data_IF_793091940962
#
_entry.id   IF_793091940962
#
_cell.length_a   1.000
_cell.length_b   1.000
_cell.length_c   1.000
_cell.angle_alpha   90.00
_cell.angle_beta   90.00
_cell.angle_gamma   90.00
#
_symmetry.space_group_name_H-M   'P 1'
#
loop_
_entity.id
_entity.type
_entity.pdbx_description
1 polymer ?
#
# COMPACT_ATOMS: atom_id res chain seq x y z
N UNK A 1 -25.49 -6.57 1.62
CA UNK A 1 -24.52 -7.47 2.00
C UNK A 1 -23.31 -6.88 0.59
N UNK A 2 -22.50 -6.58 1.43
CA UNK A 2 -21.28 -6.11 0.09
C UNK A 2 -20.76 -7.03 -0.01
N UNK A 3 -20.55 -7.64 -1.59
CA UNK A 3 -19.78 -8.85 -1.85
C UNK A 3 -18.55 -8.32 -2.49
N UNK A 4 -18.01 -9.36 -3.11
CA UNK A 4 -16.26 -9.51 -3.45
C UNK A 4 -16.50 -8.19 -4.71
N UNK A 5 -17.99 -7.60 -5.33
CA UNK A 5 -17.81 -6.91 -6.64
C UNK A 5 -17.50 -5.60 -5.90
N UNK A 6 -18.11 -4.93 -4.30
CA UNK A 6 -17.76 -4.15 -3.97
C UNK A 6 -16.54 -4.00 -3.72
N UNK A 7 -16.01 -4.76 -3.12
CA UNK A 7 -14.36 -4.48 -2.78
C UNK A 7 -13.46 -4.16 -4.06
N UNK A 8 -13.74 -5.39 -5.28
CA UNK A 8 -12.96 -4.73 -6.50
C UNK A 8 -13.61 -3.70 -7.05
N UNK A 9 -14.85 -3.18 -7.15
CA UNK A 9 -14.47 -1.50 -7.47
C UNK A 9 -14.03 -0.33 -6.73
N UNK A 10 -14.16 -0.96 -5.32
CA UNK A 10 -13.39 -0.14 -4.47
C UNK A 10 -11.47 0.06 -5.03
N UNK A 11 -11.12 -1.15 -5.00
CA UNK A 11 -9.80 -1.04 -5.20
C UNK A 11 -9.49 -0.74 -6.52
N UNK A 12 -10.69 -0.88 -7.86
CA UNK A 12 -9.96 -0.61 -9.25
C UNK A 12 -10.07 0.74 -9.21
N UNK A 13 -11.05 1.59 -8.72
CA UNK A 13 -11.16 2.84 -8.49
C UNK A 13 -10.14 3.72 -7.61
N UNK A 14 -9.40 3.22 -6.57
CA UNK A 14 -8.52 3.58 -6.16
C UNK A 14 -6.83 3.65 -7.06
N UNK A 15 -7.24 2.29 -7.45
CA UNK A 15 -5.93 1.96 -8.36
C UNK A 15 -5.41 3.28 -9.29
N UNK A 16 -6.94 3.03 -10.03
CA UNK A 16 -6.85 4.01 -11.32
C UNK A 16 -6.30 5.55 -10.92
N UNK A 17 -6.58 6.16 -9.64
CA UNK A 17 -6.17 7.49 -9.67
C UNK A 17 -4.75 7.42 -9.25
N UNK A 18 -4.80 6.76 -7.77
CA UNK A 18 -3.66 6.69 -7.12
C UNK A 18 -2.50 5.82 -7.60
N UNK A 19 -2.16 4.77 -8.49
CA UNK A 19 -1.16 4.37 -8.93
C UNK A 19 -1.07 4.63 -10.22
N UNK A 20 -1.86 5.91 -11.08
CA UNK A 20 -1.35 6.53 -12.29
C UNK A 20 0.01 6.75 -12.39
N UNK A 21 0.98 6.67 -13.42
CA UNK A 21 1.95 6.99 -13.75
C UNK A 21 3.65 6.23 -12.75
N UNK A 22 2.92 5.66 -11.84
CA UNK A 22 4.07 5.32 -10.88
C UNK A 22 5.02 4.10 -11.21
N UNK A 23 5.94 4.01 -11.51
CA UNK A 23 7.14 3.18 -11.39
C UNK A 23 6.66 1.53 -10.75
N UNK A 24 7.40 0.32 -11.17
CA UNK A 24 6.98 -0.36 -10.10
C UNK A 24 7.73 -0.29 -9.11
N UNK A 25 8.68 0.22 -9.04
CA UNK A 25 8.81 0.30 -7.00
C UNK A 25 8.25 1.42 -6.45
N UNK A 26 7.39 2.35 -7.24
CA UNK A 26 6.73 2.82 -6.44
C UNK A 26 5.39 2.67 -5.86
N UNK A 27 4.81 1.90 -7.26
CA UNK A 27 3.86 0.83 -7.25
C UNK A 27 3.98 0.37 -5.43
N UNK A 28 5.18 -0.92 -5.98
CA UNK A 28 4.94 -1.51 -4.73
C UNK A 28 4.90 -0.56 -3.53
N UNK A 29 5.70 0.44 -3.03
CA UNK A 29 5.55 1.45 -2.28
C UNK A 29 4.29 1.65 -2.07
N UNK A 30 3.48 2.03 -2.71
CA UNK A 30 1.81 1.95 -2.79
C UNK A 30 1.62 1.32 -2.11
N UNK A 31 1.43 0.05 -2.50
CA UNK A 31 0.80 -1.54 -2.00
C UNK A 31 1.33 -1.52 -0.52
N UNK A 32 2.49 -0.87 0.09
CA UNK A 32 2.50 -1.41 0.94
C UNK A 32 1.92 -0.55 2.38
N UNK A 33 1.99 0.99 1.81
CA UNK A 33 1.47 1.93 2.13
C UNK A 33 -0.04 1.96 2.60
N UNK A 34 -0.86 1.56 1.00
CA UNK A 34 -2.38 0.99 1.26
C UNK A 34 -2.33 -0.54 2.06
N UNK A 35 -1.63 -1.36 2.09
CA UNK A 35 -2.34 -2.83 2.79
C UNK A 35 -2.03 -1.90 4.48
N UNK A 36 -1.30 -1.40 4.62
CA UNK A 36 -0.43 -0.82 6.03
C UNK A 36 -1.68 -0.16 6.53
N UNK A 37 -2.27 0.85 5.80
CA UNK A 37 -3.04 1.74 6.34
C UNK A 37 -5.09 0.67 6.74
N UNK A 38 -4.54 -0.21 6.20
CA UNK A 38 -5.58 -1.17 6.14
C UNK A 38 -5.61 -2.05 7.30
N UNK A 39 -4.43 -2.17 7.74
CA UNK A 39 -3.55 -3.55 8.82
C UNK A 39 -3.76 -2.49 9.48
N UNK A 40 -3.61 -0.94 10.20
CA UNK A 40 -3.79 -0.29 11.67
C UNK A 40 -4.80 0.05 11.56
N UNK A 41 -6.00 -0.13 10.86
CA UNK A 41 -7.79 0.36 11.14
C UNK A 41 -8.07 -1.34 11.53
N UNK A 42 -7.91 -2.68 11.20
CA UNK A 42 -8.13 -3.25 11.72
C UNK A 42 -7.66 -3.92 12.85
N UNK A 43 -6.90 -3.79 13.01
CA UNK A 43 -5.82 -4.07 14.33
C UNK A 43 -6.57 -4.20 15.49
N UNK A 44 -6.95 -2.51 15.96
CA UNK A 44 -8.00 -2.84 17.16
C UNK A 44 -8.56 -3.75 17.18
N UNK A 45 -9.27 -3.88 15.97
CA UNK A 45 -10.90 -4.90 16.11
C UNK A 45 -10.04 -6.30 16.41
N UNK A 46 -9.26 -6.71 15.76
CA UNK A 46 -9.50 -8.08 15.57
C UNK A 46 -7.89 -8.38 15.96
N UNK A 47 -7.03 -7.51 16.59
CA UNK A 47 -5.93 -7.94 17.54
C UNK A 47 -4.91 -8.35 16.36
N UNK A 48 -3.47 -8.38 16.94
CA UNK A 48 -2.62 -8.88 16.39
C UNK A 48 -2.45 -10.22 15.56
N UNK A 49 -3.05 -11.22 16.36
CA UNK A 49 -2.43 -12.84 16.38
C UNK A 49 -3.33 -12.82 14.90
N UNK A 50 -4.62 -12.58 15.16
CA UNK A 50 -5.57 -12.74 14.26
C UNK A 50 -5.24 -12.59 13.17
N UNK A 51 -5.02 -10.99 13.17
CA UNK A 51 -4.32 -10.09 11.77
C UNK A 51 -3.57 -10.50 10.85
N UNK A 52 -2.04 -10.79 12.07
CA UNK A 52 -1.33 -11.92 11.34
C UNK A 52 -1.56 -13.24 10.41
N UNK A 53 -2.56 -13.75 11.03
CA UNK A 53 -2.64 -15.17 10.61
C UNK A 53 -3.22 -14.68 9.01
N UNK A 54 -4.65 -13.93 8.87
CA UNK A 54 -4.80 -13.37 7.87
C UNK A 54 -4.43 -13.40 6.69
N UNK A 55 -3.19 -12.06 7.25
CA UNK A 55 -2.47 -11.42 6.12
C UNK A 55 -1.13 -12.30 5.45
N UNK A 56 -1.08 -13.05 6.55
CA UNK A 56 -0.11 -14.31 6.08
C UNK A 56 -1.10 -15.43 4.84
N UNK A 57 -1.86 -15.47 5.44
CA UNK A 57 -2.79 -16.61 4.11
C UNK A 57 -2.97 -15.73 3.31
N UNK A 58 -3.58 -14.68 3.39
CA UNK A 58 -3.69 -13.45 1.63
C UNK A 58 -2.79 -13.67 1.02
N UNK A 59 -1.64 -12.98 1.77
CA UNK A 59 -0.19 -12.85 1.22
C UNK A 59 0.17 -14.37 0.65
N UNK A 60 -0.01 -15.36 1.17
CA UNK A 60 0.44 -16.80 0.60
C UNK A 60 -0.52 -16.68 -0.77
N UNK A 61 -1.45 -16.32 -0.91
CA UNK A 61 -3.01 -16.78 -1.56
C UNK A 61 -2.31 -15.94 -2.93
N UNK A 62 -2.00 -14.74 -2.71
CA UNK A 62 -1.80 -13.81 -3.70
C UNK A 62 -0.48 -14.18 -4.19
N UNK A 63 0.61 -14.76 -3.69
CA UNK A 63 1.70 -14.77 -4.10
C UNK A 63 1.35 -15.84 -4.99
N UNK A 64 1.15 -17.05 -4.46
CA UNK A 64 0.78 -18.24 -5.56
C UNK A 64 0.48 -18.04 -7.23
N UNK A 65 -0.87 -16.85 -6.82
CA UNK A 65 -1.10 -16.64 -8.69
C UNK A 65 -0.49 -15.38 -9.07
N UNK A 66 0.16 -14.71 -8.00
CA UNK A 66 1.20 -13.27 -8.83
C UNK A 66 2.65 -13.70 -8.40
N UNK A 67 3.56 -14.28 -9.10
CA UNK A 67 4.41 -14.67 -8.24
C UNK A 67 5.28 -13.21 -7.16
N UNK A 68 5.32 -12.53 -8.30
CA UNK A 68 5.60 -10.83 -8.16
C UNK A 68 5.37 -10.42 -6.90
N UNK A 69 4.37 -11.20 -6.01
CA UNK A 69 4.70 -10.77 -4.68
C UNK A 69 5.20 -11.75 -3.80
N UNK A 70 6.08 -12.83 -4.01
CA UNK A 70 6.67 -13.25 -3.22
C UNK A 70 7.83 -12.95 -2.31
N UNK A 71 8.04 -11.50 -2.90
CA UNK A 71 9.00 -10.88 -2.20
C UNK A 71 8.76 -10.31 -1.12
N UNK A 72 7.55 -10.32 -0.98
CA UNK A 72 6.69 -9.43 0.73
C UNK A 72 6.56 -10.45 1.64
N UNK A 73 6.48 -9.75 2.74
CA UNK A 73 6.62 -10.73 3.58
C UNK A 73 4.96 -9.91 4.65
N UNK A 74 4.67 -10.67 5.77
CA UNK A 74 4.14 -9.72 6.60
C UNK A 74 4.77 -9.69 8.00
N UNK A 75 4.73 -8.48 8.48
CA UNK A 75 5.29 -7.62 9.23
C UNK A 75 3.95 -7.20 10.29
N UNK A 76 4.18 -8.28 11.66
CA UNK A 76 2.48 -8.30 12.82
C UNK A 76 2.15 -6.78 12.81
N UNK A 77 3.62 -6.34 12.66
CA UNK A 77 3.04 -4.34 13.41
C UNK A 77 2.59 -2.96 12.48
N UNK A 78 2.87 -3.83 11.11
CA UNK A 78 3.07 -2.99 9.78
C UNK A 78 2.02 -3.29 8.83
N UNK A 79 2.03 -4.25 8.58
CA UNK A 79 1.09 -5.20 7.59
C UNK A 79 2.61 -5.94 6.89
N UNK A 80 2.76 -5.51 5.58
CA UNK A 80 4.00 -5.81 4.48
C UNK A 80 4.95 -5.17 4.18
N UNK A 81 6.23 -5.82 3.71
CA UNK A 81 7.09 -5.18 3.34
C UNK A 81 7.99 -6.08 2.87
N UNK A 82 8.62 -5.30 2.25
CA UNK A 82 9.47 -5.85 1.09
C UNK A 82 10.79 -7.01 1.67
N UNK A 83 10.76 -8.05 1.55
CA UNK A 83 11.72 -9.21 2.04
C UNK A 83 12.81 -8.98 1.50
N UNK A 84 14.01 -8.79 2.32
CA UNK A 84 15.85 -9.12 1.70
C UNK A 84 15.75 -7.93 0.57
N UNK A 85 16.97 -8.48 0.08
CA UNK A 85 17.38 -7.80 -1.44
C UNK A 85 16.35 -7.78 -2.53
N UNK A 86 16.31 -6.77 -3.35
CA UNK A 86 16.17 -6.73 -4.71
C UNK A 86 16.87 -7.37 -5.82
N UNK A 87 17.66 -8.52 -5.61
CA UNK A 87 18.47 -8.99 -6.29
C UNK A 87 17.65 -9.59 -7.76
N UNK A 88 15.81 -9.57 -7.68
CA UNK A 88 15.40 -10.02 -9.04
C UNK A 88 15.19 -9.10 -10.08
N UNK A 89 15.24 -9.05 -10.97
CA UNK A 89 14.49 -8.56 -11.94
C UNK A 89 13.32 -7.77 -11.72
N UNK A 90 13.32 -6.30 -12.06
CA UNK A 90 12.20 -5.78 -11.55
C UNK A 90 11.05 -6.29 -12.41
N UNK A 91 9.95 -6.28 -11.93
CA UNK A 91 8.32 -6.36 -12.42
C UNK A 91 8.31 -5.99 -13.42
N UNK A 92 7.47 -6.04 -14.05
CA UNK A 92 6.49 -5.42 -15.26
C UNK A 92 5.64 -4.58 -14.35
N UNK A 93 5.37 -3.48 -14.70
CA UNK A 93 3.71 -2.45 -14.13
C UNK A 93 2.76 -2.87 -14.21
N UNK A 94 2.32 -3.99 -15.25
CA UNK A 94 1.15 -4.88 -15.22
C UNK A 94 1.03 -6.07 -14.21
N UNK A 95 2.05 -6.66 -14.10
CA UNK A 95 2.05 -7.77 -13.45
C UNK A 95 1.54 -7.38 -12.17
N UNK A 96 2.43 -6.18 -11.63
CA UNK A 96 2.56 -5.67 -10.15
C UNK A 96 1.01 -5.09 -9.69
N UNK A 97 0.81 -4.03 -10.87
CA UNK A 97 -1.13 -3.82 -10.46
C UNK A 97 -2.40 -4.50 -10.34
N UNK A 98 -1.90 -6.14 -11.31
CA UNK A 98 -2.93 -7.00 -10.79
C UNK A 98 -2.56 -7.72 -9.77
N UNK A 99 -1.53 -8.08 -9.57
CA UNK A 99 -1.22 -8.64 -7.99
C UNK A 99 -1.71 -7.67 -6.86
N UNK A 100 -1.27 -6.50 -7.08
CA UNK A 100 -1.92 -5.41 -5.97
C UNK A 100 -3.46 -5.73 -6.11
N UNK A 101 -3.75 -5.64 -6.96
CA UNK A 101 -5.40 -5.60 -7.14
C UNK A 101 -5.95 -6.89 -5.96
N UNK A 102 -5.22 -7.94 -6.67
CA UNK A 102 -6.18 -9.08 -5.96
C UNK A 102 -5.66 -9.18 -4.54
N UNK A 103 -4.91 -8.77 -4.20
CA UNK A 103 -4.06 -8.87 -2.72
C UNK A 103 -4.75 -8.03 -1.82
N UNK A 104 -5.56 -6.77 -2.42
CA UNK A 104 -6.15 -6.14 -1.90
C UNK A 104 -7.72 -6.55 -1.54
N UNK A 105 -8.46 -6.74 -2.54
CA UNK A 105 -9.20 -7.44 -2.79
C UNK A 105 -9.61 -8.38 -2.15
N UNK A 106 -8.33 -9.60 -1.96
CA UNK A 106 -8.70 -10.83 -0.79
C UNK A 106 -8.82 -10.24 0.04
N UNK A 107 -7.90 -9.19 0.87
CA UNK A 107 -7.85 -8.68 1.88
C UNK A 107 -9.34 -8.36 2.53
N UNK A 108 -9.49 -7.28 1.42
CA UNK A 108 -10.69 -6.55 2.30
C UNK A 108 -12.33 -7.42 1.83
N UNK A 109 -12.10 -8.61 1.41
CA UNK A 109 -13.01 -9.94 1.36
C UNK A 109 -13.29 -10.33 2.95
N UNK A 110 -11.66 -11.07 3.38
CA UNK A 110 -11.54 -11.65 4.12
C UNK A 110 -12.00 -10.67 5.36
N UNK A 111 -11.82 -9.79 5.60
CA UNK A 111 -11.79 -8.44 6.70
C UNK A 111 -13.42 -8.10 6.89
N UNK A 112 -13.58 -7.82 5.52
CA UNK A 112 -15.45 -7.57 5.33
C UNK A 112 -15.93 -8.85 6.00
N UNK A 113 -15.81 -10.15 5.87
CA UNK A 113 -16.32 -11.04 6.00
C UNK A 113 -16.29 -11.31 7.62
N UNK A 114 -15.39 -11.09 8.00
CA UNK A 114 -14.64 -11.72 9.53
C UNK A 114 -15.73 -10.52 10.67
N UNK A 115 -15.81 -9.34 9.95
CA UNK A 115 -16.41 -8.33 10.61
C UNK A 115 -17.92 -8.23 10.54
N UNK A 116 -18.52 -8.88 9.50
CA UNK A 116 -19.90 -8.60 9.03
C UNK A 116 -20.40 -8.00 8.50
N UNK A 117 -19.12 -7.18 7.50
CA UNK A 117 -19.22 -5.80 6.83
C UNK A 117 -19.32 -4.70 8.11
N UNK A 118 -19.04 -4.97 8.62
CA UNK A 118 -18.89 -3.47 10.03
C UNK A 118 -18.22 -2.77 9.53
N UNK A 119 -17.02 -3.22 9.53
CA UNK A 119 -15.96 -1.88 9.06
C UNK A 119 -15.55 -2.02 7.39
N UNK A 120 -16.45 -2.27 6.48
CA UNK A 120 -16.24 -2.56 5.32
C UNK A 120 -16.09 -0.88 4.84
N UNK A 121 -16.85 0.21 5.17
CA UNK A 121 -17.19 1.86 4.71
C UNK A 121 -16.15 2.38 5.50
N UNK A 122 -15.12 1.96 6.47
CA UNK A 122 -14.19 2.50 6.88
C UNK A 122 -13.15 1.89 6.32
N UNK A 123 -13.19 1.48 5.81
CA UNK A 123 -11.99 0.39 5.25
C UNK A 123 -11.58 1.01 4.04
N UNK A 124 -13.12 1.03 3.26
CA UNK A 124 -13.01 1.65 1.70
C UNK A 124 -12.70 2.98 1.97
N UNK A 125 -12.29 3.67 3.07
CA UNK A 125 -12.36 4.85 3.36
C UNK A 125 -10.98 4.92 3.54
N UNK A 126 -10.31 4.23 4.42
CA UNK A 126 -8.73 4.22 4.41
C UNK A 126 -8.27 4.47 2.98
N UNK A 127 -8.67 3.30 2.72
CA UNK A 127 -7.96 2.74 1.21
C UNK A 127 -8.00 3.98 0.21
N UNK A 128 -9.21 4.83 -0.34
CA UNK A 128 -9.43 5.73 -0.60
C UNK A 128 -8.68 7.02 -0.75
N UNK A 129 -7.97 7.32 1.28
CA UNK A 129 -7.45 8.05 0.92
C UNK A 129 -5.46 7.95 1.09
N UNK A 130 -5.62 6.80 0.68
CA UNK A 130 -3.96 6.71 0.83
C UNK A 130 -3.54 7.09 -0.81
N UNK A 131 -2.34 8.15 -1.07
CA UNK A 131 -1.66 7.78 -2.19
C UNK A 131 -0.45 8.41 -1.81
N UNK A 132 0.36 8.21 -2.28
CA UNK A 132 1.86 8.49 -2.24
C UNK A 132 1.88 10.09 -2.28
N UNK A 133 3.12 10.24 -1.14
CA UNK A 133 3.13 11.25 -1.26
C UNK A 133 4.40 11.72 -2.24
N UNK A 134 5.41 11.12 -2.51
CA UNK A 134 6.44 11.41 -3.33
C UNK A 134 6.43 12.68 -4.47
N UNK A 135 5.56 12.45 -5.21
CA UNK A 135 5.36 13.80 -6.06
C UNK A 135 5.36 14.63 -5.71
N UNK A 136 4.50 15.13 -4.66
CA UNK A 136 4.58 15.87 -3.85
C UNK A 136 5.31 16.54 -3.17
N UNK A 137 5.71 15.88 -2.62
CA UNK A 137 7.22 15.75 -2.08
C UNK A 137 8.61 16.13 -2.71
N UNK A 138 8.55 16.04 -4.10
CA UNK A 138 9.49 16.18 -5.09
C UNK A 138 9.05 17.49 -5.43
N UNK A 139 8.24 17.70 -5.57
CA UNK A 139 7.72 19.21 -6.01
C UNK A 139 8.23 20.49 -5.09
N UNK A 140 7.69 19.98 -3.38
CA UNK A 140 8.59 20.76 -2.69
C UNK A 140 10.32 20.89 -2.35
N UNK A 141 10.79 19.57 -2.84
CA UNK A 141 12.06 19.82 -2.73
C UNK A 141 12.67 20.99 -3.93
N UNK A 142 11.98 20.73 -4.79
CA UNK A 142 12.40 21.55 -6.54
C UNK A 142 12.39 23.10 -5.41
N UNK A 143 11.08 23.34 -4.84
CA UNK A 143 10.88 24.70 -4.52
C UNK A 143 11.51 25.26 -3.52
N UNK A 144 12.08 23.99 -2.58
CA UNK A 144 12.61 24.61 -1.52
C UNK A 144 14.70 25.06 -1.64
N UNK A 145 14.92 26.29 -2.40
CA UNK A 145 16.24 26.28 -2.88
C UNK A 145 17.15 26.09 -1.55
N UNK A 146 17.07 26.04 -1.15
CA UNK A 146 18.21 26.16 -0.67
C UNK A 146 18.67 26.75 0.52
N UNK A 147 17.92 27.14 0.12
CA UNK A 147 18.45 26.98 0.60
C UNK A 147 18.77 27.85 1.15
N UNK A 148 18.63 27.46 0.95
CA UNK A 148 18.88 27.77 1.75
C UNK A 148 19.41 27.93 1.69
N UNK A 149 19.73 27.78 1.62
CA UNK A 149 20.20 28.05 1.64
C UNK A 149 21.13 28.32 2.23
N UNK A 150 20.92 28.45 2.28
CA UNK A 150 21.34 29.19 2.27
C UNK A 150 21.87 29.84 2.44
N UNK A 151 21.85 30.11 2.68
CA UNK A 151 22.07 30.30 3.31
C UNK A 151 22.97 31.04 3.17
N UNK A 152 22.69 30.99 2.91
CA UNK A 152 23.23 31.58 3.44
C UNK A 152 23.75 32.08 3.57
N UNK A 153 24.07 31.87 3.69
CA UNK A 153 24.40 32.85 4.41
C UNK A 153 24.95 33.83 3.80
N UNK A 154 25.18 33.27 3.90
CA UNK A 154 25.19 33.86 4.18
C UNK A 154 26.41 34.99 4.45
N UNK A 155 26.06 34.47 4.64
CA UNK A 155 26.96 35.02 4.28
C UNK A 155 27.28 35.69 4.91
N UNK A 156 27.62 36.01 5.09
CA UNK A 156 28.29 36.04 5.11
C UNK A 156 28.48 36.93 5.12
N UNK A 157 29.14 36.96 5.36
CA UNK A 157 29.39 37.34 5.63
C UNK A 157 30.11 38.75 5.80
N UNK A 158 30.46 38.00 5.50
CA UNK A 158 30.83 38.68 5.85
C UNK A 158 31.17 39.11 5.72
#
# INVERSE_FOLDING_TARGET
>A
MVDGGEHAKCVDTWLDEAARGLTPPALRRLLEVAFGALWTRTMTTLGEVTLTAIGERVLYTAAERFPVLSSLQVVPTRGIELRGAEAQAPPSESELREGMRFLLVELLTVLGSLTAEILTPELHAQLRGVVLPSSVHLVKEMETPPGARKRHGGEGGE
#
